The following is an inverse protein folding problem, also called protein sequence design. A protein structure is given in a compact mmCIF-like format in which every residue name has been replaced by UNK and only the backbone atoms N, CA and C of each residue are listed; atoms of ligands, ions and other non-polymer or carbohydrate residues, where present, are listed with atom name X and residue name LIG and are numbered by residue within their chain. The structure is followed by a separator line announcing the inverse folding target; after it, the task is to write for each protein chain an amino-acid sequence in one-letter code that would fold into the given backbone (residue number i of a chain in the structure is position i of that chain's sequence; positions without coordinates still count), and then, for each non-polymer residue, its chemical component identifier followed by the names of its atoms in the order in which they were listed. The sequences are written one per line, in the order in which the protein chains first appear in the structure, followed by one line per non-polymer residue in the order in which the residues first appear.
data_IF_730965007237
#
_entry.id   IF_730965007237
#
_cell.length_a   1.000
_cell.length_b   1.000
_cell.length_c   1.000
_cell.angle_alpha   90.00
_cell.angle_beta   90.00
_cell.angle_gamma   90.00
#
_symmetry.space_group_name_H-M   'P 1'
#
loop_
_entity.id
_entity.type
_entity.pdbx_description
1 polymer ?
#
# COMPACT_ATOMS: atom_id res chain seq x y z
N UNK A 1 7.00 11.46 18.59
CA UNK A 1 8.46 12.20 19.21
C UNK A 1 8.08 13.64 18.91
N UNK A 2 7.08 14.29 18.21
CA UNK A 2 6.86 15.72 18.09
C UNK A 2 5.73 16.27 19.00
N UNK A 3 5.00 15.17 19.41
CA UNK A 3 3.83 15.15 20.68
C UNK A 3 4.48 15.27 21.48
N UNK A 4 5.48 14.49 21.76
CA UNK A 4 6.36 14.54 23.09
C UNK A 4 7.18 16.03 23.32
N UNK A 5 7.25 16.29 22.18
CA UNK A 5 8.47 17.19 22.26
C UNK A 5 7.77 18.79 23.04
N UNK A 6 6.14 19.05 22.03
CA UNK A 6 5.63 19.82 22.54
C UNK A 6 5.30 20.08 23.80
N UNK A 7 3.95 18.81 24.19
CA UNK A 7 4.52 18.48 25.81
C UNK A 7 5.18 19.00 26.81
N UNK A 8 6.63 18.07 26.42
CA UNK A 8 7.56 18.63 27.13
C UNK A 8 8.30 20.07 27.05
N UNK A 9 8.32 20.94 26.19
CA UNK A 9 8.20 22.32 26.13
C UNK A 9 7.03 23.24 26.64
N UNK A 10 6.09 22.69 26.78
CA UNK A 10 4.65 23.40 27.31
C UNK A 10 4.98 22.71 28.64
N UNK A 11 5.13 22.00 29.19
CA UNK A 11 5.74 21.66 31.09
C UNK A 11 6.82 22.67 31.30
N UNK A 12 8.11 22.57 30.63
CA UNK A 12 9.27 23.84 31.03
C UNK A 12 8.86 25.12 30.79
N UNK A 13 8.01 25.13 29.79
CA UNK A 13 7.57 26.89 30.11
C UNK A 13 6.90 27.17 30.90
N UNK A 14 5.73 26.17 31.24
CA UNK A 14 5.27 26.16 32.26
C UNK A 14 5.51 26.69 34.04
N UNK A 15 6.20 25.56 34.26
CA UNK A 15 7.64 25.94 35.16
C UNK A 15 8.14 26.90 35.40
N UNK A 16 8.33 27.42 34.33
CA UNK A 16 9.77 28.33 33.72
C UNK A 16 8.56 30.06 34.19
N UNK A 17 7.48 29.95 33.99
CA UNK A 17 6.58 31.15 33.92
C UNK A 17 6.16 31.22 35.45
N UNK A 18 5.91 30.02 36.04
CA UNK A 18 5.49 29.99 37.32
C UNK A 18 7.09 30.56 38.46
N UNK A 19 7.76 30.49 38.01
CA UNK A 19 9.38 30.71 38.88
C UNK A 19 9.40 32.60 38.60
N UNK A 20 8.74 32.65 37.05
CA UNK A 20 9.21 34.55 37.48
C UNK A 20 8.49 35.43 38.04
N UNK A 21 7.09 34.67 38.24
CA UNK A 21 5.28 35.20 38.75
C UNK A 21 5.64 35.42 40.50
N UNK A 22 6.78 35.28 40.75
CA UNK A 22 7.42 35.67 41.68
C UNK A 22 8.04 36.74 42.40
N UNK A 23 8.49 37.40 41.62
CA UNK A 23 9.12 38.92 41.78
C UNK A 23 8.36 39.83 41.35
N UNK A 24 7.67 40.47 42.00
CA UNK A 24 6.50 41.30 42.39
C UNK A 24 5.90 42.61 41.37
N UNK A 25 7.83 42.87 40.78
CA UNK A 25 7.54 44.22 39.64
C UNK A 25 7.09 44.03 38.16
N UNK A 26 6.35 42.75 37.60
CA UNK A 26 6.42 42.59 36.60
C UNK A 26 4.66 42.39 36.03
N UNK A 27 3.89 42.73 37.34
CA UNK A 27 2.59 41.89 37.05
C UNK A 27 1.36 42.66 36.62
N UNK A 28 1.05 43.18 35.84
CA UNK A 28 0.26 44.21 35.25
C UNK A 28 0.41 43.85 33.76
N UNK A 29 1.77 44.00 32.59
CA UNK A 29 1.67 43.81 31.54
C UNK A 29 1.69 42.02 31.04
N UNK A 30 2.60 41.50 32.09
CA UNK A 30 2.61 40.26 31.81
C UNK A 30 1.17 39.34 31.98
N UNK A 31 0.43 39.92 32.69
CA UNK A 31 -0.82 39.47 32.88
C UNK A 31 -1.70 39.46 31.30
N UNK A 32 -1.51 40.62 30.64
CA UNK A 32 -2.02 40.73 29.41
C UNK A 32 -1.03 40.06 28.51
N UNK A 33 0.25 40.36 28.40
CA UNK A 33 1.20 39.23 27.37
C UNK A 33 0.61 37.35 28.00
N UNK A 34 1.19 37.48 29.30
CA UNK A 34 0.07 35.72 29.39
C UNK A 34 -0.92 35.03 28.72
N UNK A 35 -2.35 36.26 28.69
CA UNK A 35 -3.38 36.14 28.12
C UNK A 35 -3.50 35.60 26.78
N UNK A 36 -2.52 36.66 25.87
CA UNK A 36 -2.55 36.49 24.38
C UNK A 36 -1.66 35.50 24.05
N UNK A 37 -0.41 34.80 25.14
CA UNK A 37 0.16 33.83 24.88
C UNK A 37 -0.51 32.22 25.33
N UNK A 38 -1.48 32.75 25.93
CA UNK A 38 -2.30 31.31 26.22
C UNK A 38 -3.21 31.07 24.74
N UNK A 39 -4.20 31.99 24.18
CA UNK A 39 -4.73 31.84 22.99
C UNK A 39 -4.05 31.81 22.09
N UNK A 40 -3.00 32.21 22.02
CA UNK A 40 -2.01 31.89 20.86
C UNK A 40 -1.50 30.46 20.31
N UNK A 41 -1.32 29.78 21.99
CA UNK A 41 -0.70 28.47 22.33
C UNK A 41 -2.22 27.64 22.16
N UNK A 42 -3.60 28.22 22.55
CA UNK A 42 -4.54 27.07 22.10
C UNK A 42 -4.60 26.94 20.86
N UNK A 43 -4.94 28.44 20.38
CA UNK A 43 -5.55 28.54 18.96
C UNK A 43 -4.16 27.51 17.91
N UNK A 44 -2.84 27.30 18.10
CA UNK A 44 -2.03 26.52 17.82
C UNK A 44 -2.40 24.89 17.71
N UNK A 45 -2.84 24.51 19.37
CA UNK A 45 -2.97 23.61 19.97
C UNK A 45 -4.85 22.88 19.14
N UNK A 46 -5.66 23.61 18.71
CA UNK A 46 -6.91 23.19 17.87
C UNK A 46 -6.38 23.08 16.64
N UNK A 47 -5.82 24.40 15.93
CA UNK A 47 -5.00 24.10 14.73
C UNK A 47 -4.57 22.26 14.39
N UNK A 48 -3.33 22.05 15.28
CA UNK A 48 -2.96 20.59 15.58
C UNK A 48 -4.03 19.49 15.66
N UNK A 49 -5.12 20.16 16.50
CA UNK A 49 -6.00 18.60 17.04
C UNK A 49 -6.54 18.56 15.79
N UNK A 50 -6.97 19.34 14.87
CA UNK A 50 -7.74 19.52 13.79
C UNK A 50 -7.25 18.66 12.57
N UNK A 51 -5.83 18.93 12.23
CA UNK A 51 -4.92 18.64 11.26
C UNK A 51 -5.25 17.00 12.08
N UNK A 52 -4.81 16.71 13.29
CA UNK A 52 -4.70 14.92 13.71
C UNK A 52 -6.33 14.48 13.38
N UNK A 53 -7.31 14.62 13.55
CA UNK A 53 -8.24 14.50 13.86
C UNK A 53 -8.94 14.05 11.72
N UNK A 54 -8.35 14.99 10.97
CA UNK A 54 -8.90 14.99 9.73
C UNK A 54 -7.80 14.10 9.13
N UNK A 55 -6.41 13.84 9.52
CA UNK A 55 -5.56 12.74 9.04
C UNK A 55 -6.17 11.37 9.96
N UNK A 56 -6.71 11.33 11.01
CA UNK A 56 -7.32 9.87 11.37
C UNK A 56 -8.63 9.60 10.95
N UNK A 57 -9.99 10.31 10.28
CA UNK A 57 -11.02 10.32 9.25
C UNK A 57 -10.04 9.40 8.44
N UNK A 58 -9.53 10.44 7.19
CA UNK A 58 -8.35 9.86 6.32
C UNK A 58 -8.37 8.43 6.25
N UNK A 59 -7.53 8.29 7.37
CA UNK A 59 -7.20 6.24 7.59
C UNK A 59 -8.68 5.60 7.48
N UNK A 60 -9.87 5.94 8.26
CA UNK A 60 -10.98 5.29 8.53
C UNK A 60 -11.71 4.92 7.16
N UNK A 61 -11.71 6.41 6.42
CA UNK A 61 -12.05 6.34 5.19
C UNK A 61 -11.61 5.26 3.82
N UNK A 62 -10.35 5.37 3.97
CA UNK A 62 -9.64 4.77 3.59
C UNK A 62 -9.86 2.91 3.58
N UNK A 63 -10.26 2.45 4.58
CA UNK A 63 -10.32 1.59 4.97
C UNK A 63 -12.10 1.21 4.70
N UNK A 64 -12.97 2.50 4.69
CA UNK A 64 -14.37 1.91 4.56
C UNK A 64 -14.22 1.78 3.26
N UNK A 65 -13.46 2.30 1.80
CA UNK A 65 -13.30 2.38 1.02
C UNK A 65 -13.06 1.35 0.18
N UNK A 66 -11.68 0.20 0.24
CA UNK A 66 -11.30 -0.64 0.17
C UNK A 66 -12.38 -1.93 0.78
N UNK A 67 -13.57 -1.55 1.86
CA UNK A 67 -14.21 -3.06 2.11
C UNK A 67 -15.36 -2.96 1.19
N UNK A 68 -15.63 -1.67 1.00
CA UNK A 68 -16.68 -1.65 0.10
C UNK A 68 -16.14 -1.71 -1.21
N UNK A 69 -15.19 -1.83 -2.12
CA UNK A 69 -14.95 -2.30 -3.17
C UNK A 69 -14.85 -3.96 -3.33
N UNK A 70 -14.06 -4.42 -2.37
CA UNK A 70 -14.23 -5.76 -1.80
C UNK A 70 -15.68 -6.19 -1.84
N UNK A 71 -16.33 -6.16 -1.05
CA UNK A 71 -18.19 -5.98 -0.83
C UNK A 71 -18.86 -6.12 -1.93
N UNK A 72 -18.29 -5.19 -3.10
CA UNK A 72 -18.59 -5.08 -5.35
C UNK A 72 -17.91 -6.73 -5.74
N UNK A 73 -16.49 -6.69 -5.31
CA UNK A 73 -15.66 -7.41 -6.24
C UNK A 73 -15.92 -8.89 -5.65
N UNK A 74 -16.76 -9.08 -4.47
CA UNK A 74 -16.96 -10.49 -4.17
C UNK A 74 -19.17 -10.85 -4.24
N UNK A 75 -19.19 -9.80 -4.78
CA UNK A 75 -20.92 -9.84 -4.14
C UNK A 75 -21.57 -11.31 -4.87
N UNK A 76 -21.18 -11.68 -6.27
CA UNK A 76 -21.89 -12.88 -6.97
C UNK A 76 -20.94 -13.97 -6.89
N UNK A 77 -19.93 -14.04 -5.89
CA UNK A 77 -19.16 -15.36 -5.85
C UNK A 77 -19.52 -16.74 -5.58
N UNK A 78 -21.51 -16.77 -4.93
CA UNK A 78 -21.71 -17.79 -4.55
C UNK A 78 -22.07 -18.81 -5.43
N UNK A 79 -22.43 -18.24 -7.01
CA UNK A 79 -23.32 -19.09 -8.08
C UNK A 79 -21.98 -20.32 -8.90
N UNK A 80 -20.71 -19.91 -9.20
CA UNK A 80 -20.15 -20.60 -10.05
C UNK A 80 -18.54 -20.52 -9.40
N UNK A 81 -18.14 -21.95 -8.86
CA UNK A 81 -16.85 -22.21 -8.31
C UNK A 81 -16.96 -24.04 -8.67
N UNK A 82 -16.48 -23.97 -9.55
CA UNK A 82 -15.56 -25.64 -10.09
C UNK A 82 -14.18 -24.66 -10.44
N UNK A 83 -13.18 -25.17 -9.45
CA UNK A 83 -11.54 -25.18 -9.74
C UNK A 83 -11.17 -25.63 -11.19
N UNK A 84 -11.35 -25.71 -12.15
CA UNK A 84 -11.07 -25.76 -13.41
C UNK A 84 -9.11 -26.07 -13.13
N UNK A 85 -8.04 -27.16 -12.65
CA UNK A 85 -6.89 -26.63 -12.50
C UNK A 85 -5.73 -26.15 -13.43
N UNK A 86 -5.79 -24.69 -12.82
CA UNK A 86 -4.76 -23.99 -13.02
C UNK A 86 -3.34 -24.88 -13.67
N UNK A 87 -3.31 -25.03 -15.01
CA UNK A 87 -2.04 -25.45 -15.51
C UNK A 87 -1.12 -24.59 -15.60
N UNK A 88 -0.06 -24.08 -14.32
CA UNK A 88 0.92 -23.31 -14.60
C UNK A 88 1.72 -23.75 -15.50
N UNK A 89 2.14 -22.67 -16.48
CA UNK A 89 3.08 -22.79 -17.37
C UNK A 89 4.23 -23.35 -16.54
N UNK A 90 5.18 -24.25 -17.44
CA UNK A 90 6.03 -25.50 -17.08
C UNK A 90 7.34 -23.93 -17.44
N UNK A 91 7.67 -23.74 -16.42
CA UNK A 91 9.60 -22.85 -16.57
C UNK A 91 9.94 -24.13 -15.85
N UNK A 92 10.61 -24.69 -16.65
CA UNK A 92 11.97 -25.76 -16.16
C UNK A 92 12.73 -24.51 -15.23
N UNK A 93 12.61 -24.56 -14.01
CA UNK A 93 13.85 -23.29 -13.25
C UNK A 93 15.29 -24.50 -13.23
N UNK A 94 15.92 -24.82 -13.60
CA UNK A 94 17.32 -24.77 -13.10
C UNK A 94 17.65 -24.22 -11.62
N UNK A 95 17.05 -24.56 -10.70
CA UNK A 95 17.02 -23.88 -9.23
C UNK A 95 17.18 -24.69 -8.43
N UNK A 96 18.90 -25.36 -8.76
CA UNK A 96 19.24 -26.21 -7.42
C UNK A 96 19.30 -25.15 -6.07
N UNK A 97 18.06 -25.57 -5.14
CA UNK A 97 18.29 -24.86 -3.93
C UNK A 97 17.09 -24.86 -3.23
N UNK A 98 15.93 -24.55 -4.06
CA UNK A 98 15.14 -24.72 -3.63
C UNK A 98 13.58 -25.55 -3.58
N UNK A 99 12.57 -25.84 -2.85
CA UNK A 99 11.98 -26.99 -2.39
C UNK A 99 11.33 -27.20 -4.14
N UNK A 100 11.37 -28.49 -4.23
CA UNK A 100 11.10 -29.19 -5.32
C UNK A 100 9.88 -28.33 -6.16
N UNK A 101 9.81 -28.09 -7.50
CA UNK A 101 8.39 -27.82 -7.56
C UNK A 101 6.99 -28.21 -7.06
N UNK A 102 7.13 -29.68 -7.14
CA UNK A 102 6.23 -30.34 -7.45
C UNK A 102 5.33 -29.99 -5.79
N UNK A 103 6.88 -29.94 -4.73
CA UNK A 103 6.21 -29.68 -3.28
C UNK A 103 5.10 -28.05 -3.33
N UNK A 104 5.49 -26.81 -4.09
CA UNK A 104 5.49 -25.39 -4.25
C UNK A 104 3.77 -26.28 -4.92
N UNK A 105 3.69 -26.36 -6.08
CA UNK A 105 2.37 -26.60 -6.83
C UNK A 105 1.11 -27.11 -6.12
N UNK A 106 1.63 -28.23 -4.80
CA UNK A 106 0.63 -28.46 -3.67
C UNK A 106 0.26 -27.36 -2.49
N UNK A 107 0.72 -26.45 -2.38
CA UNK A 107 0.22 -25.27 -1.43
C UNK A 107 0.15 -23.94 -1.85
N UNK A 108 -0.20 -23.86 -3.88
CA UNK A 108 -0.27 -22.68 -3.92
C UNK A 108 -1.76 -23.08 -4.63
N UNK A 109 -2.88 -22.94 -3.94
CA UNK A 109 -4.19 -22.76 -4.51
C UNK A 109 -4.70 -21.15 -4.49
N UNK A 110 -5.41 -21.25 -5.40
CA UNK A 110 -6.04 -19.95 -5.83
C UNK A 110 -7.10 -19.50 -4.90
N UNK A 111 -7.17 -18.25 -4.70
CA UNK A 111 -8.04 -17.43 -4.04
C UNK A 111 -9.49 -18.45 -4.68
N UNK A 112 -10.75 -19.05 -3.67
CA UNK A 112 -12.16 -20.07 -4.02
C UNK A 112 -13.08 -18.66 -4.30
N UNK A 113 -12.58 -17.71 -4.76
CA UNK A 113 -13.70 -16.68 -4.78
C UNK A 113 -13.43 -16.18 -6.38
N UNK A 114 -14.54 -15.91 -6.96
CA UNK A 114 -14.56 -15.50 -8.28
C UNK A 114 -14.94 -13.51 -8.16
N UNK A 115 -14.24 -12.84 -8.93
CA UNK A 115 -14.33 -11.45 -8.99
C UNK A 115 -15.35 -10.89 -10.01
N UNK A 116 -15.87 -9.84 -9.29
CA UNK A 116 -17.05 -9.42 -10.26
C UNK A 116 -16.61 -8.35 -11.17
N UNK A 117 -15.49 -8.55 -12.27
CA UNK A 117 -14.90 -7.35 -12.71
C UNK A 117 -15.34 -6.45 -13.60
N UNK A 118 -16.57 -7.10 -14.27
CA UNK A 118 -17.96 -6.11 -15.08
C UNK A 118 -18.15 -5.04 -14.18
N UNK A 119 -18.78 -5.11 -13.19
CA UNK A 119 -19.10 -4.81 -12.13
C UNK A 119 -18.21 -3.36 -11.32
N UNK A 120 -16.87 -3.85 -10.83
CA UNK A 120 -15.51 -3.15 -10.79
C UNK A 120 -15.46 -1.85 -12.12
N UNK A 121 -15.40 -2.19 -14.00
CA UNK A 121 -14.97 -1.66 -14.61
C UNK A 121 -16.20 -0.28 -14.57
N UNK A 122 -18.05 -0.61 -14.51
CA UNK A 122 -18.22 0.10 -14.34
C UNK A 122 -18.21 1.27 -13.50
N UNK A 123 -17.97 0.60 -12.21
CA UNK A 123 -17.06 1.87 -11.13
C UNK A 123 -16.22 2.62 -11.29
N UNK A 124 -15.16 1.98 -11.86
CA UNK A 124 -14.00 2.65 -12.41
C UNK A 124 -13.10 2.22 -13.78
N UNK A 125 -13.44 2.87 -14.66
CA UNK A 125 -12.66 2.31 -16.09
C UNK A 125 -11.39 2.08 -16.23
N UNK A 126 -10.61 2.42 -14.99
CA UNK A 126 -9.42 2.55 -14.90
C UNK A 126 -9.25 0.86 -14.35
N UNK A 127 -10.19 0.25 -14.20
CA UNK A 127 -10.14 -1.44 -13.44
C UNK A 127 -8.56 -2.25 -14.57
N UNK A 128 -8.27 -2.89 -14.06
CA UNK A 128 -7.02 -3.63 -15.23
C UNK A 128 -7.39 -5.11 -14.46
N UNK A 129 -7.05 -5.53 -13.20
CA UNK A 129 -7.16 -6.85 -12.92
C UNK A 129 -7.33 -6.55 -11.24
N UNK A 130 -7.74 -7.60 -10.42
CA UNK A 130 -7.48 -7.99 -9.02
C UNK A 130 -6.20 -8.64 -8.66
N UNK A 131 -5.50 -7.87 -7.65
CA UNK A 131 -4.45 -8.56 -6.95
C UNK A 131 -5.05 -9.07 -5.66
N UNK A 132 -4.32 -9.66 -5.31
CA UNK A 132 -4.12 -10.67 -3.96
C UNK A 132 -2.95 -11.54 -3.53
N UNK A 133 -2.70 -11.14 -2.36
CA UNK A 133 -1.38 -11.64 -1.89
C UNK A 133 -1.89 -12.57 -0.55
N UNK A 134 -2.32 -14.07 -0.62
CA UNK A 134 -2.20 -14.70 0.64
C UNK A 134 -0.96 -14.23 2.05
N UNK A 135 -2.22 -14.28 2.72
CA UNK A 135 -1.00 -14.13 4.43
C UNK A 135 -1.06 -12.51 4.72
N UNK A 136 -1.56 -11.80 3.65
CA UNK A 136 -1.37 -10.09 3.73
C UNK A 136 -2.67 -9.36 3.89
N UNK A 137 -2.98 -8.33 3.91
CA UNK A 137 -4.13 -7.39 3.57
C UNK A 137 -4.09 -6.99 2.44
N UNK A 138 -3.28 -7.08 1.19
CA UNK A 138 -3.14 -6.92 -0.18
C UNK A 138 -4.21 -7.95 -0.73
N UNK A 139 -5.40 -7.50 -1.33
CA UNK A 139 -6.61 -7.56 -2.17
C UNK A 139 -7.29 -6.77 -2.22
N UNK A 140 -6.88 -6.05 -3.94
CA UNK A 140 -7.01 -4.90 -4.05
C UNK A 140 -7.18 -5.22 -5.42
N UNK A 141 -7.67 -3.84 -6.07
CA UNK A 141 -8.50 -3.72 -7.79
C UNK A 141 -6.61 -3.06 -8.01
N UNK A 142 -6.48 -3.11 -9.27
CA UNK A 142 -5.19 -2.71 -9.70
C UNK A 142 -5.89 -1.82 -10.74
N UNK A 143 -5.92 -0.48 -10.89
CA UNK A 143 -6.09 0.45 -11.85
C UNK A 143 -4.97 1.28 -12.22
N UNK A 144 -5.27 1.84 -13.49
CA UNK A 144 -4.31 2.59 -14.47
C UNK A 144 -5.01 3.91 -15.04
N UNK A 145 -4.22 5.04 -14.87
CA UNK A 145 -4.50 6.42 -15.37
C UNK A 145 -3.08 6.52 -16.59
N UNK A 146 -3.60 7.98 -16.88
CA UNK A 146 -3.00 8.63 -17.93
C UNK A 146 -1.27 8.92 -17.46
N UNK A 147 -1.42 9.22 -16.27
CA UNK A 147 0.09 9.44 -15.36
C UNK A 147 0.12 8.13 -14.20
N UNK A 148 1.16 8.71 -13.71
CA UNK A 148 1.50 7.98 -12.34
C UNK A 148 1.64 8.52 -11.05
N UNK A 149 0.36 9.60 -11.31
CA UNK A 149 0.51 10.62 -10.54
C UNK A 149 -0.77 10.36 -9.74
N UNK A 150 -1.70 10.42 -10.31
CA UNK A 150 -3.79 10.63 -10.06
C UNK A 150 -3.56 9.63 -8.84
N UNK A 151 -3.15 8.27 -8.95
CA UNK A 151 -3.69 7.25 -8.73
C UNK A 151 -2.73 7.09 -6.82
N UNK A 152 -1.50 7.77 -6.89
CA UNK A 152 -1.31 8.21 -5.44
C UNK A 152 -1.81 9.07 -4.26
N UNK A 153 -3.10 9.92 -5.13
CA UNK A 153 -3.52 10.64 -4.10
C UNK A 153 -5.48 9.93 -4.15
N UNK A 154 -5.50 8.98 -5.38
CA UNK A 154 -7.06 8.91 -5.72
C UNK A 154 -7.69 7.65 -5.47
N UNK A 155 -8.50 7.26 -4.48
CA UNK A 155 -8.76 5.71 -4.26
C UNK A 155 -9.53 4.82 -5.60
N UNK A 156 -10.35 3.80 -5.27
CA UNK A 156 -10.48 3.64 -6.78
C UNK A 156 -11.94 3.83 -7.30
N UNK A 157 -12.63 5.10 -6.05
CA UNK A 157 -14.00 5.54 -6.41
C UNK A 157 -14.13 6.87 -7.06
N UNK A 158 -12.67 6.75 -7.30
CA UNK A 158 -11.73 8.26 -7.90
C UNK A 158 -11.89 9.82 -7.58
N UNK A 159 -11.63 9.47 -6.22
CA UNK A 159 -11.94 10.15 -4.65
C UNK A 159 -10.41 10.34 -3.96
N UNK A 160 -10.54 11.70 -3.75
CA UNK A 160 -9.36 12.02 -3.00
C UNK A 160 -9.34 11.04 -1.52
N UNK A 161 -8.07 10.58 -1.35
CA UNK A 161 -8.00 9.59 -0.35
C UNK A 161 -6.38 9.16 -0.31
N UNK A 162 -6.12 9.38 1.59
CA UNK A 162 -4.62 9.51 1.28
C UNK A 162 -3.74 7.87 1.09
N UNK A 163 -4.33 7.70 1.15
CA UNK A 163 -4.13 5.83 0.93
C UNK A 163 -4.14 5.24 -0.77
N UNK A 164 -4.26 6.45 -1.46
CA UNK A 164 -4.72 6.05 -2.43
C UNK A 164 -4.94 4.63 -3.31
N UNK A 165 -4.86 4.42 -4.63
CA UNK A 165 -4.57 2.92 -5.17
C UNK A 165 -3.25 2.02 -5.38
N UNK A 166 -3.83 0.83 -5.64
CA UNK A 166 -2.83 0.50 -6.55
C UNK A 166 -2.41 0.10 -7.87
N UNK A 167 -2.00 0.62 -8.46
CA UNK A 167 -2.09 1.16 -10.18
C UNK A 167 -1.14 0.82 -10.52
N UNK A 168 -1.10 0.52 -12.18
CA UNK A 168 0.08 -0.08 -12.97
C UNK A 168 0.34 1.36 -13.81
N UNK A 169 1.88 1.24 -14.18
CA UNK A 169 2.39 2.10 -14.90
C UNK A 169 1.80 2.38 -16.31
N UNK A 170 2.05 3.50 -16.11
CA UNK A 170 0.94 4.31 -17.30
C UNK A 170 1.53 4.25 -18.74
N UNK A 171 2.87 4.30 -18.75
CA UNK A 171 3.56 3.59 -19.84
C UNK A 171 3.65 1.97 -20.88
N UNK A 172 2.72 1.33 -20.21
CA UNK A 172 2.79 -0.25 -20.70
C UNK A 172 1.37 -0.36 -20.38
N UNK A 173 1.21 -1.39 -21.22
CA UNK A 173 -0.23 -1.87 -20.88
C UNK A 173 -0.01 -2.86 -20.18
N UNK A 174 -0.77 -2.89 -19.01
CA UNK A 174 -0.79 -3.94 -18.21
C UNK A 174 -0.94 -5.89 -18.28
N UNK A 175 -0.30 -6.86 -18.23
CA UNK A 175 -0.89 -7.73 -18.50
C UNK A 175 0.01 -8.47 -19.96
N UNK A 176 0.00 -7.53 -20.39
CA UNK A 176 0.25 -7.72 -22.05
C UNK A 176 1.56 -7.26 -22.37
N UNK A 177 2.48 -6.03 -21.70
CA UNK A 177 3.50 -5.96 -21.95
C UNK A 177 4.39 -6.99 -21.48
N UNK A 178 6.01 -6.82 -21.69
CA UNK A 178 6.78 -8.10 -20.93
C UNK A 178 7.24 -7.73 -19.49
N UNK A 179 6.85 -6.75 -19.13
CA UNK A 179 7.12 -6.25 -17.71
C UNK A 179 5.94 -4.94 -17.07
N UNK A 180 5.02 -5.63 -16.27
CA UNK A 180 4.04 -4.44 -15.86
C UNK A 180 4.41 -4.70 -14.45
N UNK A 181 4.62 -3.37 -14.35
CA UNK A 181 5.09 -2.71 -12.60
C UNK A 181 4.18 -1.86 -12.29
N UNK A 182 3.68 -2.31 -11.16
CA UNK A 182 2.49 -2.01 -9.60
C UNK A 182 3.67 -1.06 -9.17
N UNK A 183 2.56 0.35 -8.61
CA UNK A 183 2.58 1.12 -7.37
C UNK A 183 1.55 1.22 -6.64
N UNK A 184 2.04 1.03 -5.38
CA UNK A 184 1.02 1.59 -3.87
C UNK A 184 1.84 1.92 -2.58
N UNK A 185 1.24 2.43 -2.14
CA UNK A 185 1.43 3.11 -0.64
C UNK A 185 1.82 2.31 0.34
N UNK A 186 3.14 2.72 0.89
CA UNK A 186 3.20 1.98 1.95
C UNK A 186 2.78 2.57 3.57
N UNK A 187 1.66 2.05 3.61
CA UNK A 187 1.15 2.39 4.69
C UNK A 187 1.46 1.71 6.38
N UNK A 188 1.35 3.03 7.50
CA UNK A 188 1.68 3.11 8.52
C UNK A 188 0.62 1.64 9.66
N UNK A 189 -0.90 1.91 8.63
CA UNK A 189 -1.89 1.04 9.20
C UNK A 189 -2.16 -0.50 8.33
N UNK A 190 -0.66 -0.86 7.89
CA UNK A 190 -1.03 -1.99 6.92
C UNK A 190 -1.79 -2.36 5.58
N UNK A 191 -2.29 -1.48 5.41
CA UNK A 191 -2.30 -1.47 4.23
C UNK A 191 -1.61 -0.95 2.76
N UNK A 192 -2.25 -1.11 1.96
CA UNK A 192 -1.20 -1.17 0.36
C UNK A 192 -0.61 -2.12 0.46
N UNK A 193 0.41 -1.90 0.02
CA UNK A 193 1.83 -2.69 -0.06
C UNK A 193 2.57 -2.57 0.93
N UNK A 194 2.16 -2.32 2.31
CA UNK A 194 2.51 -2.59 3.30
C UNK A 194 2.77 -3.81 4.00
N UNK A 195 2.10 -4.83 3.22
CA UNK A 195 1.71 -6.47 3.71
C UNK A 195 3.22 -6.95 3.11
N UNK A 196 3.72 -6.30 2.19
CA UNK A 196 5.51 -6.87 1.49
C UNK A 196 6.36 -6.36 2.35
N UNK A 197 6.52 -6.36 3.69
CA UNK A 197 7.66 -6.14 4.33
C UNK A 197 7.71 -7.60 5.20
N UNK A 198 6.67 -8.72 4.90
CA UNK A 198 6.66 -9.91 5.23
C UNK A 198 7.40 -10.56 4.30
N UNK A 199 7.37 -10.27 3.40
CA UNK A 199 8.60 -11.47 2.70
C UNK A 199 9.86 -11.61 3.27
N UNK A 200 10.45 -10.30 4.12
CA UNK A 200 11.99 -10.13 4.96
C UNK A 200 12.02 -11.84 5.69
N UNK A 201 11.00 -12.41 5.94
CA UNK A 201 10.92 -13.17 6.83
C UNK A 201 10.96 -14.57 5.45
N UNK A 202 11.64 -15.48 5.67
CA UNK A 202 11.81 -17.19 4.77
C UNK A 202 10.21 -17.51 4.63
N UNK A 203 10.46 -17.99 6.29
CA UNK A 203 9.24 -18.90 6.74
C UNK A 203 7.65 -18.05 5.71
N UNK A 204 7.19 -16.73 5.81
CA UNK A 204 6.48 -16.42 5.55
C UNK A 204 6.34 -16.36 3.87
N UNK A 205 7.68 -16.02 3.27
CA UNK A 205 7.69 -16.78 1.96
C UNK A 205 7.73 -18.22 1.24
N UNK A 206 7.90 -19.30 2.22
CA UNK A 206 7.68 -20.64 2.26
C UNK A 206 6.16 -21.03 2.21
N UNK A 207 5.61 -20.16 3.17
CA UNK A 207 3.66 -20.27 2.84
C UNK A 207 2.89 -19.26 2.27
N UNK A 208 3.83 -19.01 1.63
CA UNK A 208 2.71 -17.29 0.43
C UNK A 208 3.93 -17.54 -0.48
N UNK A 209 4.30 -18.29 -1.40
CA UNK A 209 5.67 -18.18 -2.81
C UNK A 209 4.73 -17.62 -3.60
N UNK A 210 3.68 -16.97 -3.53
CA UNK A 210 3.15 -16.25 -5.05
C UNK A 210 2.22 -15.32 -4.44
N UNK A 211 2.21 -14.40 -5.92
CA UNK A 211 1.08 -13.36 -6.15
C UNK A 211 -0.46 -14.12 -6.60
N UNK A 212 -1.41 -13.58 -6.27
CA UNK A 212 -2.36 -13.95 -7.63
C UNK A 212 -3.01 -13.12 -8.08
N UNK A 213 -3.42 -12.92 -9.30
CA UNK A 213 -4.09 -11.98 -10.53
C UNK A 213 -5.14 -12.23 -10.51
N UNK A 214 -6.44 -12.16 -10.82
CA UNK A 214 -7.64 -12.10 -11.39
C UNK A 214 -7.79 -11.76 -12.41
N UNK A 215 -7.94 -11.98 -13.67
CA UNK A 215 -8.21 -11.29 -14.77
C UNK A 215 -8.63 -12.38 -15.68
N UNK A 216 -9.98 -11.59 -16.61
CA UNK A 216 -10.83 -12.32 -17.87
C UNK A 216 -11.69 -13.19 -17.74
N UNK A 217 -11.92 -13.70 -16.02
CA UNK A 217 -12.73 -14.42 -15.00
C UNK A 217 -12.01 -15.49 -14.47
N UNK A 218 -10.24 -15.60 -14.38
CA UNK A 218 -9.64 -16.92 -13.97
C UNK A 218 -8.66 -15.97 -13.24
N UNK A 219 -8.26 -16.90 -12.18
CA UNK A 219 -7.31 -16.44 -11.27
C UNK A 219 -5.80 -16.71 -11.72
N UNK A 220 -4.44 -16.17 -12.01
CA UNK A 220 -3.01 -16.17 -12.17
C UNK A 220 -2.64 -16.92 -11.18
N UNK A 221 -1.64 -17.70 -10.96
CA UNK A 221 -0.46 -17.52 -10.00
C UNK A 221 0.74 -17.01 -10.46
N UNK A 222 1.54 -16.14 -9.95
CA UNK A 222 2.88 -15.54 -10.27
C UNK A 222 3.88 -15.64 -9.29
N UNK A 223 4.68 -16.78 -9.34
CA UNK A 223 5.42 -17.18 -8.55
C UNK A 223 6.46 -16.16 -8.12
N UNK A 224 6.73 -15.38 -6.75
CA UNK A 224 7.74 -14.93 -6.45
C UNK A 224 9.12 -15.00 -6.73
N UNK A 225 10.62 -14.42 -6.99
CA UNK A 225 11.64 -15.05 -7.24
C UNK A 225 12.52 -13.79 -6.46
N UNK A 226 11.91 -12.92 -6.16
CA UNK A 226 12.59 -11.94 -5.51
C UNK A 226 11.87 -10.92 -4.77
N UNK A 227 12.30 -10.50 -3.51
CA UNK A 227 11.60 -9.39 -2.69
C UNK A 227 13.30 -8.31 -1.98
N UNK A 228 13.12 -7.21 -2.19
CA UNK A 228 14.21 -6.28 -2.25
C UNK A 228 13.32 -4.64 -1.83
N UNK A 229 15.21 -4.44 -1.03
CA UNK A 229 14.31 -3.14 -0.24
C UNK A 229 15.65 -2.68 -1.27
N UNK A 230 15.17 -1.23 -2.25
CA UNK A 230 15.73 -0.89 -3.30
C UNK A 230 15.71 1.25 -2.97
N UNK A 231 16.43 1.74 -3.29
CA UNK A 231 16.33 3.26 -3.74
C UNK A 231 15.26 3.84 -4.27
N UNK A 232 14.91 4.56 -4.10
CA UNK A 232 13.53 5.41 -4.77
C UNK A 232 13.97 5.96 -6.13
N UNK A 233 15.37 6.17 -6.18
CA UNK A 233 16.28 6.50 -7.39
C UNK A 233 16.84 5.47 -8.27
N UNK A 234 16.66 4.37 -7.45
CA UNK A 234 17.06 2.85 -8.76
C UNK A 234 15.83 3.01 -9.69
N UNK A 235 16.61 3.12 -10.92
CA UNK A 235 15.95 3.74 -12.17
C UNK A 235 16.05 1.87 -12.75
N UNK A 236 16.78 1.18 -12.49
CA UNK A 236 16.65 -0.83 -12.64
C UNK A 236 15.30 -1.26 -12.08
N UNK A 237 14.52 -0.40 -10.93
CA UNK A 237 13.24 -1.01 -10.42
C UNK A 237 12.04 -0.93 -11.27
N UNK A 238 12.25 0.06 -12.34
CA UNK A 238 10.91 0.65 -13.15
C UNK A 238 10.50 0.16 -14.31
N UNK A 239 11.77 -0.80 -14.52
CA UNK A 239 11.79 -0.90 -16.25
C UNK A 239 10.70 -1.67 -16.88
N UNK A 240 9.27 -0.88 -17.83
CA UNK A 240 7.90 -1.53 -17.94
C UNK A 240 8.58 -2.32 -19.12
N UNK A 241 9.56 -1.64 -20.52
CA UNK A 241 10.00 -2.00 -21.58
C UNK A 241 11.36 -2.97 -21.78
N UNK A 242 11.20 -3.91 -21.67
CA UNK A 242 12.51 -4.66 -21.98
C UNK A 242 12.92 -5.25 -23.32
N UNK A 243 14.08 -4.77 -23.71
CA UNK A 243 14.48 -5.34 -24.92
C UNK A 243 14.78 -6.97 -24.65
N UNK A 244 14.15 -8.00 -25.41
CA UNK A 244 14.20 -9.77 -24.87
C UNK A 244 15.93 -10.28 -24.37
N UNK A 245 16.47 -9.41 -25.40
CA UNK A 245 18.07 -9.43 -24.57
C UNK A 245 18.77 -8.98 -23.98
N UNK A 246 17.51 -8.09 -23.21
CA UNK A 246 17.90 -7.53 -21.65
C UNK A 246 17.26 -8.16 -20.29
N UNK A 247 16.39 -9.28 -20.41
CA UNK A 247 15.56 -10.10 -19.65
C UNK A 247 16.62 -11.14 -18.98
N UNK A 248 17.45 -11.77 -19.78
CA UNK A 248 18.43 -12.43 -18.83
C UNK A 248 19.52 -11.64 -17.82
N UNK A 249 19.94 -10.72 -18.50
CA UNK A 249 20.17 -9.46 -17.35
C UNK A 249 20.01 -8.98 -16.62
N UNK A 250 18.29 -8.76 -16.50
CA UNK A 250 17.21 -7.69 -15.51
C UNK A 250 17.20 -9.30 -14.17
N UNK A 251 16.74 -10.21 -15.19
CA UNK A 251 16.77 -11.37 -14.25
C UNK A 251 17.45 -11.65 -12.95
N UNK A 252 18.71 -11.83 -13.66
CA UNK A 252 20.30 -12.29 -12.83
C UNK A 252 19.98 -11.22 -12.10
N UNK A 253 20.35 -9.42 -12.13
CA UNK A 253 20.06 -8.54 -11.08
C UNK A 253 19.53 -8.89 -9.98
N UNK A 254 18.19 -8.99 -10.33
CA UNK A 254 17.10 -9.01 -9.28
C UNK A 254 17.17 -10.64 -8.45
N UNK A 255 17.77 -11.21 -8.93
CA UNK A 255 18.07 -12.33 -8.11
C UNK A 255 19.59 -12.68 -7.13
N UNK A 256 20.25 -11.63 -7.63
CA UNK A 256 21.57 -10.80 -6.97
C UNK A 256 21.46 -10.98 -5.72
N UNK A 257 20.42 -9.63 -5.98
CA UNK A 257 20.40 -8.26 -4.76
C UNK A 257 19.37 -8.77 -3.84
#
# INVERSE_FOLDING_TARGET
VILAAVITAVCVFSVWMRRRYRDGRLRIELKRASGLLSILFFAGFMICFAVFVKMGTAYIDGKKTYRTVREIAYKNTQAQAEPEGVELPEVEPELSGLPKAEQLKTQIQPPSSSINEPELIVQNPGYKFWLSIPGTAIDYPVVQHEDNQYYLTHDFFLKEQINGSIFADCSSIPLAADNTVLYGHNMKDGSMFAGLKKYREKSFYLENPAVWIFYQGKWKGCPIFSCQIRSENDAGAYKTNLLMEEWAGYLQEMKES
#
